data_IF_904784707404
#
_entry.id   IF_904784707404
#
_cell.length_a   1.000
_cell.length_b   1.000
_cell.length_c   1.000
_cell.angle_alpha   90.00
_cell.angle_beta   90.00
_cell.angle_gamma   90.00
#
_symmetry.space_group_name_H-M   'P 1'
#
loop_
_entity.id
_entity.type
_entity.pdbx_description
1 polymer ?
#
# COMPACT_ATOMS: atom_id res chain seq x y z
N UNK A 1 -42.09 -7.67 15.36
CA UNK A 1 -41.85 -6.67 15.95
C UNK A 1 -40.49 -6.32 15.34
N UNK A 2 -39.92 -5.58 14.29
CA UNK A 2 -39.01 -5.39 13.67
C UNK A 2 -39.06 -4.42 12.54
N UNK A 3 -40.03 -3.26 12.73
CA UNK A 3 -40.59 -2.33 11.62
C UNK A 3 -38.79 -2.04 11.57
N UNK A 4 -38.24 -2.21 10.02
CA UNK A 4 -36.95 -1.58 9.55
C UNK A 4 -38.13 -0.44 9.45
N UNK A 5 -37.94 0.75 10.20
CA UNK A 5 -38.14 1.75 9.45
C UNK A 5 -37.09 2.41 8.00
N UNK A 6 -37.16 1.98 7.18
CA UNK A 6 -36.32 2.31 6.09
C UNK A 6 -36.74 4.17 6.07
N UNK A 7 -36.14 4.88 6.71
CA UNK A 7 -35.83 6.14 6.82
C UNK A 7 -35.72 6.06 4.92
N UNK A 8 -36.82 6.99 4.33
CA UNK A 8 -36.71 7.08 2.71
C UNK A 8 -35.17 8.22 2.72
N UNK A 9 -34.69 7.36 2.08
CA UNK A 9 -33.06 8.80 1.97
C UNK A 9 -33.59 9.58 0.99
N UNK A 10 -33.77 10.88 1.14
CA UNK A 10 -34.05 11.51 0.16
C UNK A 10 -33.52 12.00 -1.33
N UNK A 11 -33.93 11.68 -2.18
CA UNK A 11 -33.31 11.71 -3.54
C UNK A 11 -32.09 12.40 -3.25
N UNK A 12 -32.08 13.63 -3.34
CA UNK A 12 -30.48 14.38 -2.85
C UNK A 12 -29.78 13.89 -1.90
N UNK A 13 -30.30 12.95 -0.84
CA UNK A 13 -29.01 12.36 -0.17
C UNK A 13 -28.46 11.08 -0.63
N UNK A 14 -29.15 10.39 -1.40
CA UNK A 14 -28.82 9.45 -2.87
C UNK A 14 -27.86 10.25 -3.82
N UNK A 15 -28.08 11.40 -4.20
CA UNK A 15 -27.42 11.70 -5.05
C UNK A 15 -25.78 11.98 -4.06
N UNK A 16 -26.11 12.99 -3.38
CA UNK A 16 -24.90 13.45 -2.40
C UNK A 16 -23.56 12.20 -2.47
N UNK A 17 -24.39 11.12 -2.00
CA UNK A 17 -23.42 9.84 -1.69
C UNK A 17 -22.80 9.29 -3.03
N UNK A 18 -23.10 9.56 -3.92
CA UNK A 18 -22.87 9.23 -5.33
C UNK A 18 -21.99 10.10 -5.75
N UNK A 19 -22.07 11.18 -5.38
CA UNK A 19 -20.80 12.11 -5.99
C UNK A 19 -19.82 12.26 -4.73
N UNK A 20 -19.88 11.73 -4.18
CA UNK A 20 -18.73 11.67 -2.66
C UNK A 20 -18.15 10.08 -3.11
N UNK A 21 -18.78 8.99 -3.52
CA UNK A 21 -18.39 7.81 -3.98
C UNK A 21 -17.14 7.74 -4.94
N UNK A 22 -17.78 8.86 -6.20
CA UNK A 22 -17.08 8.81 -7.44
C UNK A 22 -16.07 9.81 -7.07
N UNK A 23 -15.73 10.78 -5.97
CA UNK A 23 -14.71 11.16 -5.47
C UNK A 23 -13.34 10.37 -4.95
N UNK A 24 -14.12 9.43 -4.22
CA UNK A 24 -13.01 8.08 -3.67
C UNK A 24 -12.29 7.33 -4.56
N UNK A 25 -13.62 7.11 -5.81
CA UNK A 25 -12.82 5.92 -6.51
C UNK A 25 -11.67 6.88 -7.18
N UNK A 26 -11.68 8.20 -7.82
CA UNK A 26 -10.88 9.07 -8.38
C UNK A 26 -9.73 9.11 -8.19
N UNK A 27 -9.07 9.11 -6.39
CA UNK A 27 -8.18 9.14 -5.76
C UNK A 27 -7.90 8.03 -5.89
N UNK A 28 -8.28 7.02 -5.83
CA UNK A 28 -7.82 5.61 -5.28
C UNK A 28 -7.65 5.11 -6.80
N UNK A 29 -8.37 5.49 -8.24
CA UNK A 29 -7.57 5.13 -9.58
C UNK A 29 -6.47 6.48 -9.84
N UNK A 30 -6.28 7.46 -9.29
CA UNK A 30 -4.86 8.15 -9.33
C UNK A 30 -3.31 7.39 -8.80
N UNK A 31 -3.83 7.46 -7.52
CA UNK A 31 -2.89 6.51 -7.04
C UNK A 31 -2.34 4.72 -7.45
N UNK A 32 -3.56 4.24 -7.95
CA UNK A 32 -3.02 3.19 -8.66
C UNK A 32 -2.48 3.36 -10.02
N UNK A 33 -2.70 4.32 -10.50
CA UNK A 33 -1.88 4.71 -11.33
C UNK A 33 -0.48 5.25 -11.48
N UNK A 34 -0.26 5.47 -10.44
CA UNK A 34 1.19 6.17 -10.19
C UNK A 34 1.61 5.46 -9.93
N UNK A 35 1.03 4.72 -8.88
CA UNK A 35 2.03 3.06 -8.59
C UNK A 35 2.35 2.42 -9.80
N UNK A 36 1.89 2.03 -10.70
CA UNK A 36 2.17 1.07 -12.49
C UNK A 36 3.35 2.18 -12.60
N UNK A 37 3.14 3.36 -12.67
CA UNK A 37 4.30 4.50 -13.37
C UNK A 37 5.31 4.48 -12.72
N UNK A 38 5.82 4.37 -11.66
CA UNK A 38 6.86 4.25 -10.87
C UNK A 38 7.20 3.13 -10.70
N UNK A 39 6.41 1.96 -11.28
CA UNK A 39 6.88 0.50 -11.08
C UNK A 39 7.56 -0.18 -12.79
N UNK A 40 6.82 0.79 -13.69
CA UNK A 40 7.49 0.92 -15.06
C UNK A 40 9.15 1.53 -15.33
N UNK A 41 8.95 2.78 -14.17
CA UNK A 41 10.46 3.64 -14.31
C UNK A 41 11.42 2.74 -13.88
N UNK A 42 11.21 1.90 -12.54
CA UNK A 42 12.03 0.69 -11.96
C UNK A 42 12.64 -0.35 -12.66
N UNK A 43 11.62 -0.97 -13.56
CA UNK A 43 11.85 -1.97 -14.37
C UNK A 43 12.44 -1.76 -15.91
N UNK A 44 12.03 -0.43 -16.26
CA UNK A 44 12.47 0.22 -16.97
C UNK A 44 14.13 0.29 -17.22
N UNK A 45 14.42 0.40 -16.03
CA UNK A 45 15.57 0.57 -15.43
C UNK A 45 16.74 -0.52 -15.26
N UNK A 46 15.94 -1.65 -14.41
CA UNK A 46 16.69 -2.66 -14.06
C UNK A 46 17.06 -3.50 -15.77
N UNK A 47 15.77 -3.37 -17.10
CA UNK A 47 15.84 -4.34 -18.25
C UNK A 47 16.91 -3.52 -19.21
N UNK A 48 17.15 -2.33 -19.53
CA UNK A 48 17.95 -1.41 -20.27
C UNK A 48 19.55 -1.85 -20.03
N UNK A 49 19.65 -2.44 -18.78
CA UNK A 49 20.99 -2.30 -18.44
C UNK A 49 22.08 -0.85 -18.62
N UNK A 50 21.41 -0.26 -18.64
CA UNK A 50 21.76 1.32 -19.48
C UNK A 50 22.58 1.91 -18.04
N UNK A 51 22.91 1.48 -16.83
CA UNK A 51 23.95 1.50 -15.79
C UNK A 51 24.25 0.52 -15.04
N UNK A 52 25.67 0.01 -15.16
CA UNK A 52 26.35 -1.39 -14.27
C UNK A 52 25.44 -1.53 -13.24
N UNK A 53 25.06 -2.93 -13.17
CA UNK A 53 24.34 -3.98 -12.13
C UNK A 53 24.52 -3.50 -10.76
N UNK A 54 25.72 -3.07 -10.54
CA UNK A 54 25.95 -3.02 -8.90
C UNK A 54 25.13 -1.40 -8.37
N UNK A 55 24.81 -0.32 -9.46
CA UNK A 55 24.36 0.67 -9.23
C UNK A 55 22.37 0.51 -9.71
N UNK A 56 22.27 -0.24 -10.35
CA UNK A 56 21.02 -0.63 -10.55
C UNK A 56 20.28 -1.14 -9.51
N UNK A 57 21.27 -2.23 -8.91
CA UNK A 57 20.09 -2.85 -7.63
C UNK A 57 20.06 -1.94 -6.65
N UNK A 58 20.59 -1.05 -5.81
CA UNK A 58 19.98 -0.47 -5.03
C UNK A 58 19.30 0.42 -4.96
N UNK A 59 19.47 1.35 -6.30
CA UNK A 59 18.04 2.22 -7.33
C UNK A 59 16.99 1.59 -6.82
N UNK A 60 16.96 0.21 -7.58
CA UNK A 60 15.72 -0.69 -7.54
C UNK A 60 15.25 -0.93 -6.60
N UNK A 61 16.37 -1.21 -5.46
CA UNK A 61 15.19 -1.38 -4.15
C UNK A 61 15.17 0.03 -3.21
N UNK A 62 15.72 1.36 -3.50
CA UNK A 62 14.97 2.42 -3.12
C UNK A 62 13.45 2.55 -4.17
N UNK A 63 13.27 2.85 -4.74
CA UNK A 63 12.33 2.19 -5.27
C UNK A 63 10.93 1.55 -5.04
N UNK A 64 11.56 0.38 -4.46
CA UNK A 64 10.83 -0.41 -4.31
C UNK A 64 10.23 -0.19 -2.42
N UNK A 65 10.87 0.45 -1.65
CA UNK A 65 10.66 1.12 -0.69
C UNK A 65 10.28 2.16 -0.86
N UNK A 66 10.49 2.87 -1.69
CA UNK A 66 9.10 4.09 -1.95
C UNK A 66 7.91 3.25 -2.29
N UNK A 67 7.56 2.32 -3.00
CA UNK A 67 6.90 1.38 -3.83
C UNK A 67 5.99 1.05 -2.66
N UNK A 68 6.41 0.21 -1.71
CA UNK A 68 5.73 -0.27 -0.75
C UNK A 68 5.43 1.10 0.08
N UNK A 69 6.28 2.52 0.49
CA UNK A 69 5.20 3.09 1.47
C UNK A 69 4.16 4.11 0.42
N UNK A 70 3.73 4.07 -0.55
CA UNK A 70 3.02 4.81 -1.54
C UNK A 70 1.85 3.70 -1.75
N UNK A 71 2.38 2.68 -1.38
CA UNK A 71 0.91 1.47 -1.22
C UNK A 71 0.30 1.29 0.30
N UNK A 72 1.04 1.91 0.78
CA UNK A 72 0.56 2.14 2.41
C UNK A 72 -0.22 3.11 2.22
N UNK A 73 0.30 3.94 2.32
CA UNK A 73 -0.24 5.57 2.38
C UNK A 73 -1.43 5.91 1.24
N UNK A 74 -1.52 5.14 0.13
CA UNK A 74 -2.82 5.39 -0.51
C UNK A 74 -4.14 4.09 -0.58
N UNK A 75 -3.72 2.94 -0.16
CA UNK A 75 -4.28 1.87 -0.09
C UNK A 75 -5.12 2.16 1.40
N UNK A 76 -4.22 2.63 2.43
CA UNK A 76 -4.90 3.37 4.06
C UNK A 76 -5.40 4.71 3.57
N UNK A 77 -6.73 4.90 3.23
CA UNK A 77 -7.60 5.90 2.95
C UNK A 77 -7.03 7.31 4.70
N UNK A 78 -5.72 7.64 4.70
CA UNK A 78 -5.71 8.67 6.20
C UNK A 78 -6.37 9.89 5.67
N UNK A 79 -7.01 10.06 4.69
CA UNK A 79 -7.12 11.58 4.28
C UNK A 79 -8.70 12.14 5.54
N UNK A 80 -8.67 10.55 5.75
CA UNK A 80 -10.60 10.80 6.83
C UNK A 80 -10.12 10.61 8.62
N UNK A 81 -10.49 11.62 9.16
CA UNK A 81 -9.64 12.22 10.35
C UNK A 81 -10.61 11.26 11.18
N UNK A 82 -9.84 10.28 12.04
CA UNK A 82 -10.39 9.56 13.23
C UNK A 82 -10.28 7.98 13.04
N UNK A 83 -9.33 7.59 12.19
CA UNK A 83 -8.80 5.96 12.03
C UNK A 83 -7.50 6.07 12.68
N UNK A 84 -7.13 6.33 13.94
CA UNK A 84 -5.68 6.24 14.64
C UNK A 84 -5.88 4.75 15.03
N UNK A 85 -6.52 4.10 15.32
CA UNK A 85 -6.29 2.59 15.44
C UNK A 85 -6.00 1.51 14.47
N UNK A 86 -6.13 1.77 13.14
CA UNK A 86 -6.02 1.17 11.82
C UNK A 86 -4.51 1.70 11.46
N UNK A 87 -3.54 2.72 11.70
CA UNK A 87 -2.71 3.36 11.49
C UNK A 87 -1.81 2.36 12.43
N UNK A 88 -2.31 2.22 13.65
CA UNK A 88 -1.77 1.48 14.66
C UNK A 88 -1.81 0.42 14.76
N UNK A 89 -2.84 -0.91 14.07
CA UNK A 89 -2.43 -2.06 13.83
C UNK A 89 -1.81 -2.10 12.29
N UNK A 90 -1.47 -1.56 11.27
CA UNK A 90 -0.88 -1.58 10.11
C UNK A 90 0.87 -1.25 10.53
N UNK A 91 0.92 -0.67 11.49
CA UNK A 91 2.71 -0.62 12.20
C UNK A 91 2.51 -1.21 13.00
N UNK A 92 2.15 -2.12 13.10
CA UNK A 92 1.98 -3.28 14.24
C UNK A 92 2.04 -4.81 13.17
N UNK A 93 1.60 -5.12 12.19
CA UNK A 93 1.56 -5.74 11.31
C UNK A 93 2.85 -5.61 10.36
N UNK A 94 3.41 -4.51 10.10
CA UNK A 94 4.75 -3.85 9.40
C UNK A 94 5.85 -4.30 10.29
N UNK A 95 5.85 -4.28 11.59
CA UNK A 95 6.64 -4.53 12.74
C UNK A 95 6.80 -5.96 12.79
N UNK A 96 5.86 -6.55 12.89
CA UNK A 96 5.65 -8.08 12.86
C UNK A 96 6.03 -8.63 11.47
N UNK A 97 5.81 -8.46 10.32
CA UNK A 97 6.32 -9.02 9.07
C UNK A 97 8.24 -8.44 9.48
N UNK A 98 8.35 -7.76 9.60
CA UNK A 98 9.67 -7.64 9.42
C UNK A 98 10.61 -8.19 10.70
N UNK A 99 10.12 -8.12 12.07
CA UNK A 99 10.13 -9.70 13.01
C UNK A 99 10.38 -10.81 11.99
N UNK A 100 9.21 -10.94 11.78
CA UNK A 100 9.42 -12.25 11.00
C UNK A 100 10.43 -12.82 9.89
N UNK A 101 10.63 -11.77 9.20
CA UNK A 101 11.69 -11.83 8.27
C UNK A 101 12.79 -12.27 8.76
N UNK A 102 13.60 -11.46 9.76
CA UNK A 102 14.69 -11.34 10.67
C UNK A 102 14.34 -12.77 11.27
N UNK A 103 13.49 -13.30 12.23
CA UNK A 103 13.74 -14.18 12.77
C UNK A 103 13.90 -15.95 11.83
N UNK A 104 12.96 -15.64 10.54
CA UNK A 104 13.28 -17.01 9.87
C UNK A 104 14.75 -16.65 9.02
N UNK A 105 15.44 -15.42 8.71
CA UNK A 105 16.68 -15.55 8.27
C UNK A 105 17.66 -16.18 9.18
N UNK A 106 17.47 -15.75 10.76
CA UNK A 106 18.17 -16.53 11.67
C UNK A 106 18.30 -17.56 11.91
N UNK A 107 16.90 -18.09 12.08
CA UNK A 107 16.51 -19.14 11.67
C UNK A 107 17.07 -20.06 10.97
N UNK A 108 16.83 -19.49 9.62
CA UNK A 108 17.58 -20.40 7.89
C UNK A 108 19.32 -20.37 8.47
N UNK A 109 19.81 -19.10 8.83
CA UNK A 109 21.31 -18.73 9.05
C UNK A 109 21.54 -19.80 10.02
N UNK A 110 20.96 -20.44 11.60
CA UNK A 110 21.24 -21.47 12.62
C UNK A 110 20.73 -22.48 12.01
N UNK A 111 20.07 -23.14 10.89
CA UNK A 111 20.20 -24.36 10.37
C UNK A 111 20.87 -24.70 8.89
N UNK A 112 21.60 -23.65 8.35
CA UNK A 112 22.59 -23.74 7.55
C UNK A 112 23.94 -23.87 8.31
N UNK A 113 24.17 -25.61 7.99
CA UNK A 113 25.22 -25.79 8.78
C UNK A 113 26.34 -25.07 8.48
N UNK A 114 27.57 -24.57 9.46
CA UNK A 114 28.39 -23.90 9.28
C UNK A 114 29.58 -24.94 8.66
N UNK A 115 29.57 -24.96 7.47
CA UNK A 115 30.79 -25.59 6.69
C UNK A 115 31.97 -25.02 6.01
#
# INVERSE_FOLDING_TARGET
MAELNQEHMTKAQKEYLRKERTREMRQQLVSFGLMIFLTFIAFGLAALEVIPAQFTIPIVIGFAFIQVILQFYYFMHMKDRGHQFAKLFMLTGFYFALAFIVAFIYIVWIGAPVN
#
